data_IF_669291146919
#
_entry.id   IF_669291146919
#
_cell.length_a   1.000
_cell.length_b   1.000
_cell.length_c   1.000
_cell.angle_alpha   90.00
_cell.angle_beta   90.00
_cell.angle_gamma   90.00
#
_symmetry.space_group_name_H-M   'P 1'
#
loop_
_entity.id
_entity.type
_entity.pdbx_description
1 polymer ?
#
# COMPACT_ATOMS: atom_id res chain seq x y z
N UNK A 1 25.39 -44.93 -17.61
CA UNK A 1 24.08 -43.11 -17.05
C UNK A 1 25.30 -42.32 -17.28
N UNK A 2 25.03 -41.36 -18.44
CA UNK A 2 26.04 -40.35 -17.99
C UNK A 2 25.61 -39.53 -19.07
N UNK A 3 25.24 -39.18 -20.49
CA UNK A 3 24.72 -38.28 -21.19
C UNK A 3 23.63 -37.65 -21.34
N UNK A 4 22.26 -38.99 -21.63
CA UNK A 4 21.09 -38.48 -21.68
C UNK A 4 20.37 -37.30 -20.45
N UNK A 5 20.89 -37.76 -19.61
CA UNK A 5 20.40 -36.84 -18.04
C UNK A 5 20.99 -35.62 -18.09
N UNK A 6 22.28 -35.68 -18.35
CA UNK A 6 23.08 -34.46 -18.59
C UNK A 6 21.96 -33.26 -20.17
N UNK A 7 21.80 -33.89 -20.65
CA UNK A 7 21.42 -33.16 -22.08
C UNK A 7 20.03 -33.01 -21.60
N UNK A 8 19.17 -33.37 -20.73
CA UNK A 8 17.50 -33.31 -20.55
C UNK A 8 17.98 -32.08 -19.41
N UNK A 9 19.00 -32.28 -18.29
CA UNK A 9 19.25 -31.03 -17.65
C UNK A 9 19.34 -29.58 -18.00
N UNK A 10 19.88 -29.75 -19.11
CA UNK A 10 20.58 -28.66 -19.97
C UNK A 10 19.15 -27.89 -20.99
N UNK A 11 18.47 -28.92 -21.49
CA UNK A 11 17.34 -28.21 -21.90
C UNK A 11 16.24 -27.77 -21.15
N UNK A 12 16.09 -28.41 -20.08
CA UNK A 12 15.16 -27.79 -18.93
C UNK A 12 15.80 -26.32 -18.71
N UNK A 13 16.88 -26.05 -18.19
CA UNK A 13 17.65 -24.73 -17.56
C UNK A 13 17.38 -23.94 -19.00
N UNK A 14 17.69 -23.92 -20.37
CA UNK A 14 17.48 -23.66 -21.40
C UNK A 14 16.34 -22.79 -21.74
N UNK A 15 15.14 -23.80 -21.39
CA UNK A 15 13.62 -23.34 -21.86
C UNK A 15 13.37 -22.71 -20.80
N UNK A 16 13.69 -22.70 -19.42
CA UNK A 16 13.50 -21.80 -18.12
C UNK A 16 13.94 -20.30 -18.52
N UNK A 17 15.55 -20.44 -19.20
CA UNK A 17 16.17 -19.52 -19.18
C UNK A 17 15.21 -18.20 -20.66
N UNK A 18 15.07 -19.17 -21.33
CA UNK A 18 14.03 -18.07 -22.42
C UNK A 18 12.52 -18.08 -21.89
N UNK A 19 11.88 -18.83 -21.71
CA UNK A 19 10.48 -18.52 -20.60
C UNK A 19 11.18 -17.55 -19.50
N UNK A 20 12.18 -16.99 -18.76
CA UNK A 20 12.17 -15.80 -18.23
C UNK A 20 12.51 -14.32 -18.93
N UNK A 21 13.32 -14.66 -19.70
CA UNK A 21 13.70 -13.65 -20.55
C UNK A 21 12.75 -13.25 -22.05
N UNK A 22 11.53 -13.77 -22.20
CA UNK A 22 10.34 -13.76 -23.00
C UNK A 22 9.64 -12.77 -22.13
N UNK A 23 9.74 -12.74 -20.87
CA UNK A 23 8.69 -12.12 -20.72
C UNK A 23 8.82 -10.64 -20.39
N UNK A 24 7.84 -9.99 -21.36
CA UNK A 24 8.51 -8.14 -21.67
C UNK A 24 8.19 -7.23 -20.27
N UNK A 25 8.93 -6.39 -20.16
CA UNK A 25 9.17 -5.63 -18.93
C UNK A 25 7.11 -5.21 -18.67
N UNK A 26 6.74 -5.56 -17.37
CA UNK A 26 6.05 -5.64 -17.09
C UNK A 26 6.36 -3.91 -16.75
N UNK A 27 5.47 -2.83 -17.77
CA UNK A 27 5.30 -1.44 -17.24
C UNK A 27 4.38 -1.13 -16.06
N UNK A 28 4.27 -0.77 -15.33
CA UNK A 28 3.76 -1.06 -13.74
C UNK A 28 3.34 0.69 -13.99
N UNK A 29 2.15 1.40 -13.55
CA UNK A 29 2.65 2.96 -13.83
C UNK A 29 2.17 3.23 -11.96
N UNK A 30 2.93 4.03 -11.85
CA UNK A 30 2.94 4.76 -10.87
C UNK A 30 1.57 5.91 -10.77
N UNK A 31 0.68 5.57 -9.97
CA UNK A 31 -0.90 6.19 -9.50
C UNK A 31 -0.47 7.32 -8.40
N UNK A 32 -0.44 8.45 -8.55
CA UNK A 32 -0.48 9.61 -6.90
C UNK A 32 -2.00 9.19 -6.64
N UNK A 33 -1.73 9.40 -4.99
CA UNK A 33 -3.00 9.22 -4.09
C UNK A 33 -2.51 10.64 -3.44
N UNK A 34 -3.56 11.42 -3.04
CA UNK A 34 -3.70 12.68 -1.90
C UNK A 34 -5.07 12.48 -1.19
N UNK A 35 -4.61 12.19 -0.01
CA UNK A 35 -6.10 11.92 0.99
C UNK A 35 -5.82 13.35 1.92
N UNK A 36 -6.21 14.18 2.10
CA UNK A 36 -6.54 15.38 2.82
C UNK A 36 -7.88 14.75 4.05
N UNK A 37 -7.63 15.64 4.77
CA UNK A 37 -8.77 15.41 5.77
C UNK A 37 -8.43 16.49 7.43
N UNK A 38 -9.64 16.52 8.35
CA UNK A 38 -9.30 16.45 9.65
C UNK A 38 -9.69 16.14 10.27
N UNK A 39 -9.26 15.87 11.78
CA UNK A 39 -8.96 15.23 12.91
C UNK A 39 -9.96 16.27 14.04
N UNK A 40 -10.78 15.53 14.36
CA UNK A 40 -11.54 16.32 15.36
C UNK A 40 -11.68 15.65 16.64
N UNK A 41 -11.70 15.86 18.26
CA UNK A 41 -12.05 15.40 19.05
C UNK A 41 -12.74 16.68 20.39
N UNK A 42 -13.55 16.23 20.68
CA UNK A 42 -14.78 17.31 21.34
C UNK A 42 -14.97 18.53 20.39
N UNK A 43 -15.31 18.68 19.56
CA UNK A 43 -15.37 19.79 18.26
C UNK A 43 -14.02 20.62 18.39
N UNK A 44 -12.81 20.27 18.61
CA UNK A 44 -11.46 20.62 18.24
C UNK A 44 -10.53 19.86 17.27
N UNK A 45 -9.86 20.97 16.59
CA UNK A 45 -8.91 19.82 15.74
C UNK A 45 -8.02 19.31 17.14
N UNK A 46 -7.84 18.24 16.33
CA UNK A 46 -7.09 16.93 17.25
C UNK A 46 -6.10 16.55 16.50
N UNK A 47 -4.63 16.63 17.27
CA UNK A 47 -2.94 16.23 16.12
C UNK A 47 -2.67 15.23 16.97
N UNK A 48 -2.99 14.73 18.24
CA UNK A 48 -2.70 13.52 18.92
C UNK A 48 -3.02 12.29 18.28
N UNK A 49 -2.88 11.78 16.40
CA UNK A 49 -3.34 11.55 15.76
C UNK A 49 -2.51 10.55 14.89
N UNK A 50 -2.15 9.60 14.63
CA UNK A 50 -1.57 9.10 13.37
C UNK A 50 -2.59 8.58 12.73
N UNK A 51 -2.22 8.85 11.13
CA UNK A 51 -2.50 8.87 10.11
C UNK A 51 -1.84 8.01 8.75
N UNK A 52 -1.95 7.15 8.66
CA UNK A 52 -1.49 5.70 8.33
C UNK A 52 -2.13 5.03 6.83
N UNK A 53 -1.30 5.04 5.60
CA UNK A 53 -1.87 4.31 4.58
C UNK A 53 -1.58 2.57 4.44
N UNK A 54 -2.17 1.62 4.18
CA UNK A 54 -1.63 0.16 4.44
C UNK A 54 -2.33 -0.56 3.67
N UNK A 55 -1.29 -1.07 2.89
CA UNK A 55 -1.71 -2.56 1.35
C UNK A 55 -2.08 -3.34 2.31
N UNK A 56 -3.90 -3.39 2.48
CA UNK A 56 -4.21 -4.94 3.65
C UNK A 56 -4.28 -4.51 4.69
N UNK A 57 -4.51 -5.30 5.66
CA UNK A 57 -4.71 -5.56 6.99
C UNK A 57 -2.93 -4.98 7.62
N UNK A 58 -3.13 -4.12 8.84
CA UNK A 58 -1.96 -3.86 9.57
C UNK A 58 -1.33 -5.17 10.31
N UNK A 59 -0.05 -5.48 9.86
CA UNK A 59 0.71 -6.85 10.42
C UNK A 59 1.79 -6.43 10.88
N UNK A 60 2.65 -7.17 11.82
CA UNK A 60 4.13 -7.40 12.21
C UNK A 60 4.96 -7.20 10.80
N UNK A 61 4.89 -7.43 10.20
CA UNK A 61 5.43 -7.56 8.66
C UNK A 61 4.69 -6.69 7.82
N UNK A 62 3.27 -6.33 7.49
CA UNK A 62 2.40 -5.32 6.73
C UNK A 62 3.12 -3.62 7.24
N UNK A 63 3.83 -3.07 6.85
CA UNK A 63 4.20 -1.46 7.17
C UNK A 63 3.17 -0.69 6.12
N UNK A 64 2.84 0.21 7.17
CA UNK A 64 2.39 1.43 6.36
C UNK A 64 2.72 1.79 5.00
N UNK A 65 2.44 1.90 3.68
CA UNK A 65 2.89 2.73 2.77
C UNK A 65 3.45 4.29 2.88
N UNK A 66 2.92 4.97 3.75
CA UNK A 66 3.05 6.71 3.92
C UNK A 66 1.94 6.31 5.63
N UNK A 67 2.95 7.37 6.13
CA UNK A 67 2.29 8.04 7.46
C UNK A 67 2.60 9.14 7.55
N UNK A 68 1.47 10.28 8.03
CA UNK A 68 1.57 11.34 8.36
C UNK A 68 0.53 11.64 9.95
N UNK A 69 0.77 13.00 10.91
CA UNK A 69 0.55 13.16 11.47
C UNK A 69 -0.10 14.69 11.30
N UNK A 70 -1.37 14.76 12.45
CA UNK A 70 -2.30 15.88 11.93
C UNK A 70 -1.55 17.34 12.88
N UNK A 71 -1.64 18.54 11.93
CA UNK A 71 -1.51 19.68 13.12
C UNK A 71 -2.32 19.95 13.55
N UNK A 72 -1.68 20.88 14.59
CA UNK A 72 -2.24 21.26 15.75
C UNK A 72 -4.00 21.92 15.78
N UNK A 73 -4.49 22.03 14.41
CA UNK A 73 -6.24 22.31 13.78
C UNK A 73 -5.88 21.01 13.88
N UNK A 74 -6.09 19.65 13.58
CA UNK A 74 -6.53 18.28 13.20
C UNK A 74 -6.20 18.00 11.43
N UNK A 75 -5.24 19.25 10.73
CA UNK A 75 -5.53 18.90 9.40
C UNK A 75 -4.57 18.20 9.36
N UNK A 76 -4.57 17.06 8.46
CA UNK A 76 -3.53 16.02 7.69
C UNK A 76 -3.67 15.98 6.19
N UNK A 77 -2.70 15.54 5.37
CA UNK A 77 -2.12 15.42 3.90
C UNK A 77 -1.28 14.38 4.22
N UNK A 78 -1.61 13.72 3.10
CA UNK A 78 -1.50 12.34 3.10
C UNK A 78 -0.87 12.16 1.56
N UNK A 79 0.29 11.94 1.60
CA UNK A 79 0.47 12.24 -0.32
C UNK A 79 1.90 11.04 -0.74
N UNK A 80 1.15 9.84 -1.41
CA UNK A 80 2.44 8.91 -1.53
C UNK A 80 1.68 8.77 -3.47
N UNK A 81 2.42 7.70 -4.03
CA UNK A 81 2.24 6.71 -5.56
C UNK A 81 2.75 5.97 -5.09
N UNK A 82 1.28 4.88 -5.37
CA UNK A 82 1.39 3.64 -5.88
C UNK A 82 1.29 2.86 -6.62
N UNK A 83 2.15 1.79 -6.72
CA UNK A 83 1.69 0.78 -8.48
C UNK A 83 0.66 0.68 -8.39
N UNK A 84 -0.37 0.85 -9.67
CA UNK A 84 -1.01 0.43 -10.14
C UNK A 84 -1.67 -0.83 -10.16
N UNK A 85 -0.50 -1.93 -10.06
CA UNK A 85 -0.70 -3.42 -9.95
C UNK A 85 -0.98 -3.63 -8.37
N UNK A 86 -1.00 -2.97 -7.59
CA UNK A 86 -0.54 -2.76 -6.16
C UNK A 86 -2.24 -2.35 -5.90
N UNK A 87 -2.65 -1.33 -6.39
CA UNK A 87 -3.76 -1.12 -6.55
C UNK A 87 -5.18 -1.95 -6.87
N UNK A 88 -4.82 -3.14 -7.73
CA UNK A 88 -5.59 -3.86 -8.44
C UNK A 88 -5.85 -5.10 -7.39
N UNK A 89 -4.91 -5.48 -6.46
CA UNK A 89 -4.87 -6.66 -6.13
C UNK A 89 -5.26 -6.52 -4.53
N UNK A 90 -5.21 -5.44 -4.27
CA UNK A 90 -5.47 -5.22 -2.62
C UNK A 90 -6.15 -3.56 -1.98
N UNK A 91 -7.03 -4.32 -1.16
CA UNK A 91 -7.81 -2.79 -0.52
C UNK A 91 -6.75 -2.15 0.39
N UNK A 92 -6.51 -0.90 -0.09
CA UNK A 92 -5.65 -0.03 0.46
C UNK A 92 -6.65 0.27 1.81
N UNK A 93 -6.27 0.07 3.08
CA UNK A 93 -6.80 0.71 3.92
C UNK A 93 -5.69 2.39 4.71
N UNK A 94 -6.71 3.16 5.10
CA UNK A 94 -6.54 4.14 5.58
C UNK A 94 -6.94 3.73 7.33
N UNK A 95 -5.64 3.99 8.11
CA UNK A 95 -5.57 3.66 9.47
C UNK A 95 -5.79 4.62 10.10
N UNK A 96 -6.55 5.48 10.96
CA UNK A 96 -6.74 6.45 11.76
C UNK A 96 -6.71 6.29 13.74
N UNK A 97 -5.39 6.15 14.19
CA UNK A 97 -4.85 5.82 14.99
C UNK A 97 -5.13 6.60 16.05
N UNK A 98 -5.96 7.03 17.18
CA UNK A 98 -5.79 8.00 18.29
C UNK A 98 -6.34 7.93 19.45
N UNK A 99 -6.33 8.19 20.58
CA UNK A 99 -6.84 8.35 22.10
C UNK A 99 -8.13 9.28 22.45
N UNK A 100 -8.40 9.95 21.67
CA UNK A 100 -9.67 11.42 22.08
C UNK A 100 -10.42 10.61 23.27
N UNK A 101 -10.56 10.69 23.85
CA UNK A 101 -11.28 10.40 24.77
C UNK A 101 -11.40 8.99 25.65
N UNK A 102 -10.53 8.49 25.45
CA UNK A 102 -10.31 6.99 25.75
C UNK A 102 -8.88 6.93 26.06
N UNK A 103 -8.64 6.04 27.08
CA UNK A 103 -7.32 5.77 27.67
C UNK A 103 -6.56 4.73 26.96
N UNK A 104 -7.18 4.17 26.04
CA UNK A 104 -6.80 3.37 25.19
C UNK A 104 -6.72 3.73 23.69
N UNK A 105 -5.82 3.38 22.96
CA UNK A 105 -5.66 3.61 21.57
C UNK A 105 -6.67 3.07 20.63
N UNK A 106 -7.55 3.84 20.09
CA UNK A 106 -8.55 3.20 18.83
C UNK A 106 -7.95 3.70 17.75
N UNK A 107 -8.52 2.54 16.57
CA UNK A 107 -8.25 2.50 15.37
C UNK A 107 -10.06 2.75 14.69
N UNK A 108 -9.73 4.03 13.65
CA UNK A 108 -10.88 3.97 12.79
C UNK A 108 -10.49 3.60 11.29
N UNK A 109 -11.08 2.73 11.05
CA UNK A 109 -10.81 2.45 9.28
C UNK A 109 -11.39 3.00 7.90
N UNK A 110 -10.67 3.41 7.29
CA UNK A 110 -11.56 3.63 6.11
C UNK A 110 -11.10 3.04 4.86
N UNK A 111 -11.90 2.79 3.56
CA UNK A 111 -11.00 2.58 2.70
C UNK A 111 -10.76 3.56 1.72
N UNK A 112 -9.40 3.44 1.18
CA UNK A 112 -8.92 4.29 0.28
C UNK A 112 -9.00 3.70 -1.90
N UNK A 113 -10.53 4.42 -2.17
CA UNK A 113 -9.81 3.52 -3.77
C UNK A 113 -9.60 4.86 -4.84
N UNK A 114 -8.80 4.69 -5.96
CA UNK A 114 -8.92 6.05 -7.04
C UNK A 114 -10.02 5.67 -7.59
N UNK A 115 -10.96 6.81 -7.95
CA UNK A 115 -11.92 7.07 -8.41
C UNK A 115 -11.66 7.32 -10.15
N UNK A 116 -11.57 6.43 -11.07
CA UNK A 116 -11.16 6.59 -13.05
C UNK A 116 -11.91 8.20 -12.84
N UNK A 117 -11.70 9.09 -13.12
CA UNK A 117 -11.80 10.46 -13.21
C UNK A 117 -13.08 10.05 -15.03
N UNK A 118 -13.89 10.33 -15.19
CA UNK A 118 -14.95 9.58 -16.53
C UNK A 118 -15.07 10.38 -17.35
N UNK A 119 -13.55 11.13 -18.28
CA UNK A 119 -14.12 12.01 -19.40
C UNK A 119 -15.75 11.96 -20.11
#
# INVERSE_FOLDING_TARGET
MSKDLLFIVFLIVSFVEQLTLARPPSSDVQVPYLIIGNTTCNNRGFSDVKVELYNGDPSMLNLPIVSTTPTRNGSFCLQTEILHSVQQKENLKLIIQHSCGQTNAYSSDKFAFSLPLKN
#
